data_IF_919231041460
#
_entry.id   IF_919231041460
#
_cell.length_a   1.000
_cell.length_b   1.000
_cell.length_c   1.000
_cell.angle_alpha   90.00
_cell.angle_beta   90.00
_cell.angle_gamma   90.00
#
_symmetry.space_group_name_H-M   'P 1'
#
loop_
_entity.id
_entity.type
_entity.pdbx_description
1 polymer ?
#
# COMPACT_ATOMS: atom_id res chain seq x y z
N UNK A 1 17.06 16.90 -3.59
CA UNK A 1 17.34 15.59 -3.99
C UNK A 1 18.19 15.65 -5.24
N UNK A 2 18.92 14.57 -5.37
CA UNK A 2 19.82 14.43 -6.81
C UNK A 2 19.44 13.37 -7.13
N UNK A 3 18.51 13.28 -8.47
CA UNK A 3 18.01 12.23 -9.47
C UNK A 3 18.80 10.69 -9.25
N UNK A 4 19.91 11.53 -10.08
CA UNK A 4 20.58 10.44 -10.78
C UNK A 4 21.66 9.54 -9.52
N UNK A 5 21.55 9.99 -8.57
CA UNK A 5 21.84 9.37 -7.20
C UNK A 5 20.86 8.51 -6.08
N UNK A 6 19.43 8.42 -6.72
CA UNK A 6 18.60 7.74 -5.83
C UNK A 6 19.02 6.05 -6.18
N UNK A 7 19.03 6.09 -7.65
CA UNK A 7 19.42 4.83 -7.98
C UNK A 7 20.74 4.16 -7.56
N UNK A 8 21.57 4.53 -6.92
CA UNK A 8 22.63 4.43 -6.18
C UNK A 8 22.34 3.40 -4.82
N UNK A 9 21.73 4.02 -4.10
CA UNK A 9 20.90 3.92 -2.78
C UNK A 9 19.72 2.98 -2.28
N UNK A 10 18.93 2.99 -3.38
CA UNK A 10 17.58 2.14 -3.87
C UNK A 10 18.14 0.58 -4.19
N UNK A 11 17.87 -0.82 -3.19
CA UNK A 11 18.14 -2.32 -3.16
C UNK A 11 18.04 -2.33 -5.16
N UNK A 12 19.12 -2.92 -5.74
CA UNK A 12 18.87 -2.96 -6.55
C UNK A 12 17.99 -3.87 -7.23
N UNK A 13 17.23 -4.90 -6.84
CA UNK A 13 16.23 -5.89 -6.71
C UNK A 13 14.74 -5.13 -6.91
N UNK A 14 14.41 -4.04 -6.36
CA UNK A 14 13.62 -3.07 -6.78
C UNK A 14 13.68 -2.01 -7.86
N UNK A 15 14.83 -1.75 -8.53
CA UNK A 15 14.76 -1.24 -9.75
C UNK A 15 14.06 -1.43 -10.96
N UNK A 16 13.54 -0.86 -11.23
CA UNK A 16 12.65 -1.24 -12.51
C UNK A 16 12.71 0.38 -13.69
N UNK A 17 13.07 -0.28 -15.02
CA UNK A 17 13.40 1.01 -16.10
C UNK A 17 11.77 1.12 -16.16
N UNK A 18 10.67 0.58 -16.10
CA UNK A 18 9.90 0.87 -16.42
C UNK A 18 8.95 2.30 -15.02
N UNK A 19 9.38 1.65 -13.98
CA UNK A 19 8.99 2.71 -13.11
C UNK A 19 9.67 3.86 -12.31
N UNK A 20 10.21 4.18 -13.03
CA UNK A 20 11.63 5.01 -12.56
C UNK A 20 11.27 6.42 -11.95
N UNK A 21 10.25 7.04 -12.87
CA UNK A 21 9.46 8.29 -13.08
C UNK A 21 8.76 7.47 -11.26
N UNK A 22 7.73 6.64 -11.64
CA UNK A 22 7.17 6.77 -9.73
C UNK A 22 8.43 6.29 -8.48
N UNK A 23 9.57 5.64 -8.58
CA UNK A 23 10.33 5.77 -7.94
C UNK A 23 11.42 7.34 -7.48
N UNK A 24 11.26 7.72 -8.33
CA UNK A 24 11.67 9.43 -8.32
C UNK A 24 10.63 10.16 -7.85
N UNK A 25 9.68 9.96 -7.84
CA UNK A 25 8.57 10.97 -7.28
C UNK A 25 8.53 10.19 -5.86
N UNK A 26 8.42 8.55 -5.59
CA UNK A 26 8.32 8.19 -4.10
C UNK A 26 10.01 8.64 -3.52
N UNK A 27 10.62 8.74 -3.58
CA UNK A 27 11.74 9.17 -3.36
C UNK A 27 11.83 10.81 -3.04
N UNK A 28 11.21 11.94 -3.61
CA UNK A 28 11.15 13.44 -3.24
C UNK A 28 10.03 13.30 -2.37
N UNK A 29 9.17 12.28 -1.93
CA UNK A 29 8.09 12.26 -0.43
C UNK A 29 8.84 12.28 0.36
N UNK A 30 9.64 10.95 0.49
CA UNK A 30 10.76 10.02 1.56
C UNK A 30 11.61 11.67 1.70
N UNK A 31 12.12 12.39 0.75
CA UNK A 31 13.65 13.37 1.24
C UNK A 31 12.47 14.57 1.61
N UNK A 32 11.04 14.89 1.44
CA UNK A 32 10.52 15.80 2.17
C UNK A 32 9.91 15.30 3.66
N UNK A 33 10.12 14.13 3.65
CA UNK A 33 9.85 13.85 5.01
C UNK A 33 10.65 13.66 6.03
N UNK A 34 11.99 13.63 5.91
CA UNK A 34 13.05 13.70 6.50
C UNK A 34 13.41 15.20 6.72
N UNK A 35 12.92 16.12 6.50
CA UNK A 35 13.21 17.41 5.84
C UNK A 35 13.87 17.74 7.99
N UNK A 36 14.69 18.32 8.11
CA UNK A 36 15.36 18.87 9.20
C UNK A 36 14.34 19.75 9.99
N UNK A 37 14.17 20.74 8.92
CA UNK A 37 13.06 21.61 9.88
C UNK A 37 11.61 20.69 9.59
N UNK A 38 11.13 20.62 11.25
CA UNK A 38 9.43 19.73 11.36
C UNK A 38 8.38 20.74 10.16
N UNK A 39 8.43 22.10 10.32
CA UNK A 39 7.59 22.71 9.55
C UNK A 39 7.50 22.66 8.14
N UNK A 40 8.80 22.23 7.24
CA UNK A 40 8.83 22.12 5.99
C UNK A 40 8.68 20.46 5.66
N UNK A 41 8.36 19.70 6.95
CA UNK A 41 8.30 18.16 6.66
C UNK A 41 5.86 18.18 6.30
N UNK A 42 6.01 17.66 4.94
CA UNK A 42 4.84 16.85 4.48
C UNK A 42 4.10 16.73 6.12
N UNK A 43 2.54 17.22 5.83
CA UNK A 43 1.29 16.29 7.05
C UNK A 43 1.16 14.86 6.45
N UNK A 44 1.08 13.81 6.84
CA UNK A 44 0.30 12.71 6.72
C UNK A 44 -0.63 12.55 5.48
N UNK A 45 -1.69 13.35 5.60
CA UNK A 45 -2.60 13.28 4.76
C UNK A 45 -1.76 14.27 3.20
N UNK A 46 -0.96 14.38 3.34
CA UNK A 46 -0.42 15.25 1.72
C UNK A 46 0.52 13.90 1.26
N UNK A 47 1.24 12.91 1.99
CA UNK A 47 1.70 11.65 2.18
C UNK A 47 1.19 11.25 1.30
N UNK A 48 -0.17 10.56 2.18
CA UNK A 48 -1.45 9.41 1.50
C UNK A 48 -1.78 9.96 0.11
N UNK A 49 -2.19 11.20 0.52
CA UNK A 49 -2.58 11.72 -1.39
C UNK A 49 -1.63 11.97 -2.57
N UNK A 50 -0.12 12.16 -1.98
CA UNK A 50 0.50 11.78 -3.16
C UNK A 50 1.21 10.18 -3.17
N UNK A 51 1.24 9.54 -2.65
CA UNK A 51 1.61 7.83 -2.70
C UNK A 51 0.23 7.24 -3.39
N UNK A 52 -1.10 7.75 -2.83
CA UNK A 52 -2.19 7.12 -3.83
C UNK A 52 -2.46 7.91 -5.94
N UNK A 53 -1.71 9.08 -5.41
CA UNK A 53 -1.51 9.33 -7.18
C UNK A 53 -0.42 8.29 -7.46
N UNK A 54 0.81 8.23 -6.92
CA UNK A 54 1.84 7.59 -7.52
C UNK A 54 1.24 6.31 -8.17
N UNK A 55 0.02 5.26 -7.41
CA UNK A 55 -0.46 4.02 -7.24
C UNK A 55 -1.32 4.10 -8.66
N UNK A 56 -1.71 5.32 -8.86
CA UNK A 56 -3.26 5.55 -9.97
C UNK A 56 -2.23 5.87 -11.07
N UNK A 57 -0.90 6.20 -11.33
CA UNK A 57 -0.25 6.88 -12.35
C UNK A 57 -0.51 5.58 -13.57
N UNK A 58 -1.81 5.39 -15.04
CA UNK A 58 -1.79 4.53 -15.52
C UNK A 58 -0.85 4.08 -16.45
N UNK A 59 -0.63 2.68 -16.06
CA UNK A 59 0.19 2.15 -16.63
C UNK A 59 0.17 2.20 -18.11
N UNK A 60 1.03 2.65 -18.80
CA UNK A 60 1.63 2.31 -20.42
C UNK A 60 0.36 1.12 -21.12
N UNK A 61 0.03 1.06 -22.34
CA UNK A 61 -1.07 0.28 -22.68
C UNK A 61 -0.34 -1.31 -22.41
N UNK A 62 0.27 -1.78 -21.93
CA UNK A 62 1.26 -2.85 -22.15
C UNK A 62 1.38 -3.81 -20.74
N UNK A 63 0.68 -3.69 -19.93
CA UNK A 63 0.99 -4.04 -18.58
C UNK A 63 0.10 -4.71 -17.63
N UNK A 64 -1.31 -4.60 -17.89
CA UNK A 64 -2.47 -5.07 -17.31
C UNK A 64 -2.86 -6.68 -17.03
N UNK A 65 -2.06 -7.40 -16.36
CA UNK A 65 -2.10 -8.66 -16.20
C UNK A 65 -2.09 -9.37 -14.89
N UNK A 66 -1.54 -8.71 -13.68
CA UNK A 66 -0.82 -8.78 -12.03
C UNK A 66 -1.31 -8.44 -11.30
N UNK A 67 -2.58 -7.18 -11.68
CA UNK A 67 -3.06 -6.64 -9.55
C UNK A 67 -4.39 -7.38 -9.55
N UNK A 68 -5.41 -7.96 -10.61
CA UNK A 68 -6.54 -7.93 -10.32
C UNK A 68 -6.36 -9.33 -9.43
N UNK A 69 -5.76 -10.80 -10.12
CA UNK A 69 -5.32 -11.88 -9.59
C UNK A 69 -5.45 -12.04 -7.93
N UNK A 70 -4.48 -11.14 -7.46
CA UNK A 70 -4.00 -10.75 -6.45
C UNK A 70 -5.65 -10.46 -5.07
N UNK A 71 -6.43 -9.80 -5.77
CA UNK A 71 -7.42 -9.21 -4.90
C UNK A 71 -8.33 -10.37 -4.90
N UNK A 72 -8.57 -11.22 -6.00
CA UNK A 72 -9.59 -11.80 -6.34
C UNK A 72 -9.42 -13.49 -5.20
N UNK A 73 -8.04 -13.31 -5.14
CA UNK A 73 -7.87 -14.57 -4.28
C UNK A 73 -8.02 -14.53 -2.63
N UNK A 74 -7.58 -12.80 -2.47
CA UNK A 74 -7.95 -12.55 -1.21
C UNK A 74 -9.41 -12.43 -0.81
N UNK A 75 -10.59 -12.28 -2.21
CA UNK A 75 -11.69 -12.34 -1.90
C UNK A 75 -12.36 -14.04 -1.56
N UNK A 76 -11.35 -14.89 -2.57
CA UNK A 76 -12.14 -16.23 -2.29
C UNK A 76 -11.82 -16.63 -1.11
N UNK A 77 -10.41 -16.20 -0.49
CA UNK A 77 -9.84 -17.01 0.50
C UNK A 77 -10.72 -16.43 1.93
N UNK A 78 -11.34 -15.42 2.09
CA UNK A 78 -12.30 -14.90 2.89
C UNK A 78 -13.48 -15.24 2.93
N UNK A 79 -14.28 -15.18 1.67
CA UNK A 79 -15.60 -16.28 1.16
C UNK A 79 -15.46 -17.61 1.97
N UNK A 80 -14.58 -18.35 1.84
CA UNK A 80 -14.09 -20.11 2.34
C UNK A 80 -14.31 -19.46 3.79
N UNK A 81 -13.20 -18.88 4.17
CA UNK A 81 -13.26 -18.67 6.19
C UNK A 81 -14.23 -18.48 6.45
N UNK A 82 -15.38 -17.22 6.25
CA UNK A 82 -16.64 -16.92 6.55
C UNK A 82 -17.52 -18.33 7.11
N UNK A 83 -17.44 -18.98 5.86
CA UNK A 83 -18.64 -20.41 6.04
C UNK A 83 -18.24 -21.56 6.81
N UNK A 84 -16.68 -21.40 7.23
CA UNK A 84 -16.30 -22.56 8.44
C UNK A 84 -15.90 -21.97 9.75
N UNK A 85 -16.49 -20.15 10.17
CA UNK A 85 -16.05 -19.97 11.05
C UNK A 85 -17.41 -20.12 11.84
N UNK A 86 -18.58 -19.93 11.23
CA UNK A 86 -20.34 -19.77 11.47
C UNK A 86 -20.45 -21.16 11.70
N UNK A 87 -19.95 -22.05 11.40
CA UNK A 87 -19.90 -23.61 11.78
C UNK A 87 -18.78 -24.45 12.84
N UNK A 88 -17.57 -23.70 13.12
CA UNK A 88 -17.45 -23.77 14.60
C UNK A 88 -17.64 -23.41 15.55
N UNK A 89 -17.72 -23.96 16.73
CA UNK A 89 -17.72 -23.66 17.84
C UNK A 89 -17.03 -22.28 18.38
N UNK A 90 -15.85 -22.28 18.00
CA UNK A 90 -14.73 -21.30 18.01
C UNK A 90 -14.76 -19.68 17.73
N UNK A 91 -15.87 -19.72 16.93
CA UNK A 91 -16.10 -18.85 15.72
C UNK A 91 -17.25 -18.33 16.25
N UNK A 92 -18.05 -18.40 16.88
CA UNK A 92 -19.27 -17.90 18.01
C UNK A 92 -18.80 -17.13 18.82
N UNK A 93 -17.54 -17.73 19.47
CA UNK A 93 -16.62 -16.64 20.74
C UNK A 93 -16.07 -15.56 19.99
N UNK A 94 -15.28 -15.78 18.67
CA UNK A 94 -14.63 -15.06 17.64
C UNK A 94 -15.61 -13.79 17.22
N UNK A 95 -16.49 -13.96 16.96
CA UNK A 95 -17.28 -13.01 16.23
C UNK A 95 -17.82 -11.91 17.53
N UNK A 96 -18.37 -12.69 18.74
CA UNK A 96 -18.57 -11.59 19.96
C UNK A 96 -17.32 -11.09 20.39
N UNK A 97 -16.14 -11.26 20.35
CA UNK A 97 -14.95 -10.44 20.37
C UNK A 97 -14.97 -9.48 19.51
N UNK A 98 -14.98 -9.29 17.85
CA UNK A 98 -14.83 -8.55 17.38
C UNK A 98 -15.81 -7.47 17.52
N UNK A 99 -17.18 -8.02 17.64
CA UNK A 99 -18.27 -6.75 17.45
C UNK A 99 -18.34 -6.04 19.11
N UNK A 100 -17.76 -6.51 20.04
CA UNK A 100 -16.70 -5.50 21.01
C UNK A 100 -16.17 -4.68 20.79
N UNK A 101 -15.14 -4.46 19.82
CA UNK A 101 -14.24 -3.53 19.20
C UNK A 101 -14.85 -2.46 18.24
N UNK A 102 -16.31 -2.58 17.59
CA UNK A 102 -16.68 -1.73 16.89
C UNK A 102 -17.94 -0.22 17.47
N UNK A 103 -17.86 -1.13 19.13
CA UNK A 103 -18.41 -0.07 19.86
C UNK A 103 -17.35 1.22 20.96
N UNK A 104 -16.20 1.19 20.08
CA UNK A 104 -14.89 2.12 20.61
C UNK A 104 -14.26 2.97 19.67
N UNK A 105 -15.44 3.33 18.67
CA UNK A 105 -15.17 4.29 17.60
C UNK A 105 -16.43 5.22 17.69
#
# INVERSE_FOLDING_TARGET
MEENRIFDIVDSRIISEEKKEEMIAFADIAYRCLNLNRRKRPTMKQVVAELESIRNTPESPTAQENYEEVENEINELNATLESEVTSSSLGSTIYSVTNNISSFL
#
